data_IF_899343432912
#
_entry.id   IF_899343432912
#
_cell.length_a   1.000
_cell.length_b   1.000
_cell.length_c   1.000
_cell.angle_alpha   90.00
_cell.angle_beta   90.00
_cell.angle_gamma   90.00
#
_symmetry.space_group_name_H-M   'P 1'
#
loop_
_entity.id
_entity.type
_entity.pdbx_description
1 polymer ?
#
# COMPACT_ATOMS: atom_id res chain seq x y z
N UNK A 1 17.69 2.60 -50.11
CA UNK A 1 16.73 4.26 -49.89
C UNK A 1 17.18 4.99 -49.06
N UNK A 2 16.99 4.94 -47.94
CA UNK A 2 16.57 5.64 -46.88
C UNK A 2 17.71 6.25 -46.25
N UNK A 3 18.92 5.55 -45.54
CA UNK A 3 20.12 5.54 -45.54
C UNK A 3 21.47 6.38 -46.40
N UNK A 4 20.78 6.42 -48.00
CA UNK A 4 21.41 7.10 -48.51
C UNK A 4 21.33 8.38 -48.79
N UNK A 5 19.98 9.01 -48.84
CA UNK A 5 19.60 10.34 -48.48
C UNK A 5 19.83 10.97 -47.07
N UNK A 6 19.78 10.99 -45.83
CA UNK A 6 20.25 11.08 -44.65
C UNK A 6 21.77 11.25 -44.78
N UNK A 7 22.24 10.67 -45.52
CA UNK A 7 23.65 10.86 -45.62
C UNK A 7 24.21 12.07 -46.45
N UNK A 8 23.36 11.95 -47.57
CA UNK A 8 23.51 13.11 -49.37
C UNK A 8 23.36 14.34 -47.92
N UNK A 9 22.49 14.69 -47.58
CA UNK A 9 21.65 15.89 -46.84
C UNK A 9 22.76 15.96 -45.58
N UNK A 10 23.50 15.08 -44.72
CA UNK A 10 24.53 15.29 -43.88
C UNK A 10 25.70 15.90 -44.54
N UNK A 11 26.07 15.30 -45.50
CA UNK A 11 26.92 15.90 -46.01
C UNK A 11 26.77 17.73 -47.12
N UNK A 12 25.84 17.60 -47.74
CA UNK A 12 25.13 19.05 -48.01
C UNK A 12 25.66 20.27 -46.63
N UNK A 13 24.64 19.88 -45.50
CA UNK A 13 25.29 20.67 -44.75
C UNK A 13 26.29 20.99 -43.96
N UNK A 14 26.94 19.97 -43.69
CA UNK A 14 28.91 20.78 -43.75
C UNK A 14 28.94 21.34 -45.10
N UNK A 15 28.80 21.44 -45.91
CA UNK A 15 29.53 22.27 -47.33
C UNK A 15 29.20 23.32 -47.14
N UNK A 16 27.84 24.06 -46.92
CA UNK A 16 27.21 25.24 -46.81
C UNK A 16 26.49 25.78 -45.38
N UNK A 17 27.24 25.85 -44.76
CA UNK A 17 26.82 26.20 -43.60
C UNK A 17 26.06 27.57 -43.51
N UNK A 18 24.66 27.66 -43.62
CA UNK A 18 23.63 28.83 -43.43
C UNK A 18 23.83 29.36 -42.28
N UNK A 19 24.58 30.65 -42.86
CA UNK A 19 24.72 31.72 -41.66
C UNK A 19 23.23 31.91 -40.99
N UNK A 20 23.32 31.76 -39.13
CA UNK A 20 21.98 31.76 -38.54
C UNK A 20 21.74 33.03 -38.69
N UNK A 21 20.65 33.74 -38.79
CA UNK A 21 19.85 35.15 -38.98
C UNK A 21 20.30 35.83 -37.74
N UNK A 22 20.36 37.19 -38.06
CA UNK A 22 20.86 37.90 -37.26
C UNK A 22 20.16 38.10 -35.82
N UNK A 23 18.28 37.92 -35.86
CA UNK A 23 17.63 37.70 -34.65
C UNK A 23 17.79 36.63 -33.89
N UNK A 24 18.01 35.49 -34.28
CA UNK A 24 18.32 34.55 -33.64
C UNK A 24 19.84 34.65 -32.72
N UNK A 25 20.94 35.34 -32.98
CA UNK A 25 22.26 35.62 -32.59
C UNK A 25 21.09 36.44 -31.30
N UNK A 26 20.60 37.43 -31.98
CA UNK A 26 20.01 38.73 -30.40
C UNK A 26 19.20 38.10 -29.66
N UNK A 27 18.26 36.89 -30.31
CA UNK A 27 17.43 35.97 -29.06
C UNK A 27 18.43 35.45 -28.31
N UNK A 28 19.37 34.72 -28.93
CA UNK A 28 20.23 33.84 -27.65
C UNK A 28 21.34 34.47 -27.04
N UNK A 29 21.55 35.90 -27.06
CA UNK A 29 22.27 36.69 -26.41
C UNK A 29 21.55 37.49 -25.21
N UNK A 30 19.91 38.05 -25.85
CA UNK A 30 19.23 38.18 -24.30
C UNK A 30 18.55 37.14 -23.57
N UNK A 31 19.07 35.85 -24.01
CA UNK A 31 18.03 34.58 -23.18
C UNK A 31 19.57 34.73 -22.62
N UNK A 32 20.95 34.42 -22.79
CA UNK A 32 21.53 34.35 -22.39
C UNK A 32 22.03 35.25 -21.12
N UNK A 33 21.85 36.88 -21.21
CA UNK A 33 21.80 38.04 -20.34
C UNK A 33 20.56 37.58 -19.53
N UNK A 34 19.48 37.20 -19.68
CA UNK A 34 18.37 37.30 -18.65
C UNK A 34 18.92 36.12 -17.70
N UNK A 35 19.89 34.90 -18.10
CA UNK A 35 20.37 34.04 -16.74
C UNK A 35 20.46 34.39 -15.55
N UNK A 36 19.54 34.11 -14.38
CA UNK A 36 20.06 34.64 -13.26
C UNK A 36 21.73 34.29 -13.03
N UNK A 37 22.66 35.13 -12.73
CA UNK A 37 24.12 35.17 -12.31
C UNK A 37 23.85 33.89 -11.50
N UNK A 38 24.92 32.82 -11.85
CA UNK A 38 25.78 31.74 -11.25
C UNK A 38 25.58 31.98 -9.64
N UNK A 39 25.10 31.64 -8.58
CA UNK A 39 25.00 31.53 -7.23
C UNK A 39 26.42 30.52 -7.11
N UNK A 40 27.46 30.79 -6.01
CA UNK A 40 28.60 30.30 -5.84
C UNK A 40 28.28 29.57 -5.30
N UNK A 41 28.46 28.28 -5.82
CA UNK A 41 28.29 26.72 -5.36
C UNK A 41 29.41 26.80 -3.91
N UNK A 42 27.90 26.66 -2.64
CA UNK A 42 28.44 26.05 -1.51
C UNK A 42 29.49 25.04 -1.66
N UNK A 43 30.91 24.58 -1.71
CA UNK A 43 31.99 23.87 -1.32
C UNK A 43 30.84 22.53 -0.74
N UNK A 44 30.28 21.97 -1.78
CA UNK A 44 29.93 20.69 -1.36
C UNK A 44 31.27 19.50 -1.34
N UNK A 45 31.46 19.19 0.05
CA UNK A 45 32.40 18.22 0.01
C UNK A 45 32.59 17.00 -0.64
N UNK A 46 32.76 16.54 -1.58
CA UNK A 46 32.72 15.59 -2.43
C UNK A 46 33.39 14.49 -1.79
N UNK A 47 32.79 13.88 -1.12
CA UNK A 47 33.48 12.32 -0.52
C UNK A 47 33.57 11.43 -1.65
N UNK A 48 34.77 11.22 -1.32
CA UNK A 48 34.90 10.37 -2.37
C UNK A 48 34.32 9.28 -3.29
N UNK A 49 33.99 8.96 -4.08
CA UNK A 49 32.68 8.13 -5.12
C UNK A 49 32.85 7.17 -4.41
N UNK A 50 34.31 6.41 -3.73
CA UNK A 50 34.00 5.22 -3.21
C UNK A 50 32.90 5.17 -2.10
N UNK A 51 33.17 6.65 -1.33
CA UNK A 51 32.77 5.89 0.35
C UNK A 51 30.73 6.16 -0.13
N UNK A 52 30.49 7.00 -0.83
CA UNK A 52 28.95 7.21 -1.68
C UNK A 52 28.50 5.72 -2.09
N UNK A 53 29.57 4.86 -3.36
CA UNK A 53 29.21 4.00 -3.69
C UNK A 53 28.81 2.55 -2.53
N UNK A 54 30.43 2.99 -1.42
CA UNK A 54 29.88 1.89 -0.63
C UNK A 54 28.80 1.95 0.34
N UNK A 55 28.19 3.38 0.70
CA UNK A 55 27.28 3.92 1.52
C UNK A 55 25.54 3.41 1.03
N UNK A 56 25.26 3.56 -0.50
CA UNK A 56 24.14 3.15 -1.31
C UNK A 56 24.24 1.62 -0.83
N UNK A 57 25.52 0.88 -1.56
CA UNK A 57 25.51 -0.57 -1.61
C UNK A 57 25.42 -1.15 0.22
N UNK A 58 25.57 -0.53 1.27
CA UNK A 58 24.87 -0.84 2.43
C UNK A 58 23.68 -0.02 2.59
N UNK A 59 23.11 1.14 2.77
CA UNK A 59 21.65 0.95 2.70
C UNK A 59 21.55 -0.10 1.67
N UNK A 60 21.58 -0.18 0.52
CA UNK A 60 20.87 -1.23 -0.49
C UNK A 60 20.71 -2.70 0.71
N UNK A 61 21.62 -3.34 1.14
CA UNK A 61 21.74 -4.38 1.88
C UNK A 61 21.24 -4.30 2.82
N UNK A 62 20.96 -3.41 3.58
CA UNK A 62 20.23 -3.08 5.10
C UNK A 62 19.07 -3.01 4.11
N UNK A 63 18.37 -2.58 3.14
CA UNK A 63 16.71 -3.00 2.49
C UNK A 63 16.48 -4.39 2.34
N UNK A 64 17.42 -4.56 1.25
CA UNK A 64 17.19 -6.50 0.87
C UNK A 64 17.67 -7.33 1.38
N UNK A 65 18.57 -7.24 2.06
CA UNK A 65 18.75 -8.52 3.21
C UNK A 65 17.75 -8.94 4.20
N UNK A 66 17.40 -8.02 5.02
CA UNK A 66 16.09 -8.38 6.35
C UNK A 66 15.27 -9.35 5.29
N UNK A 67 14.53 -8.87 4.25
CA UNK A 67 13.50 -9.29 3.27
C UNK A 67 13.91 -11.43 2.88
N UNK A 68 15.06 -11.22 2.86
CA UNK A 68 15.89 -12.75 2.34
C UNK A 68 16.33 -13.29 3.22
N UNK A 69 16.33 -13.51 4.47
CA UNK A 69 16.99 -13.93 5.64
C UNK A 69 16.35 -13.49 7.07
N UNK A 70 15.99 -14.39 7.53
CA UNK A 70 15.50 -14.32 9.19
C UNK A 70 16.70 -14.04 9.88
N UNK A 71 17.80 -14.95 9.45
CA UNK A 71 19.11 -14.59 10.20
C UNK A 71 19.83 -12.80 10.22
N UNK A 72 19.52 -12.69 9.21
CA UNK A 72 19.98 -11.11 8.77
C UNK A 72 19.21 -10.26 9.78
N UNK A 73 17.87 -10.67 9.55
CA UNK A 73 16.91 -9.38 10.18
C UNK A 73 17.37 -9.61 11.60
N UNK A 74 17.22 -10.77 12.46
CA UNK A 74 17.46 -10.73 13.59
C UNK A 74 18.86 -10.17 14.23
N UNK A 75 19.94 -10.02 13.13
CA UNK A 75 21.15 -9.11 13.04
C UNK A 75 20.71 -7.67 12.94
N UNK A 76 20.32 -6.91 11.93
CA UNK A 76 19.34 -5.83 12.06
C UNK A 76 18.54 -5.40 13.09
N UNK A 77 18.07 -5.93 13.70
CA UNK A 77 17.25 -5.52 15.12
C UNK A 77 18.28 -4.85 16.15
N UNK A 78 19.25 -5.39 16.29
CA UNK A 78 20.17 -5.05 17.03
C UNK A 78 20.81 -3.95 16.88
N UNK A 79 20.51 -3.17 15.89
CA UNK A 79 20.82 -1.79 15.53
C UNK A 79 19.77 -0.88 16.11
N UNK A 80 20.40 0.06 16.97
CA UNK A 80 19.55 0.88 17.81
C UNK A 80 18.82 1.89 17.04
N UNK A 81 18.57 2.08 15.62
CA UNK A 81 18.07 2.85 14.54
C UNK A 81 16.74 2.25 14.03
N UNK A 82 16.98 0.94 14.19
CA UNK A 82 16.09 -0.09 13.45
C UNK A 82 15.16 -1.41 14.26
N UNK A 83 15.86 -1.16 15.38
CA UNK A 83 15.02 -2.29 16.36
C UNK A 83 14.02 -1.86 17.57
N UNK A 84 13.40 -0.47 17.11
CA UNK A 84 12.35 0.13 18.11
C UNK A 84 11.11 -0.20 16.92
N UNK A 85 11.09 -0.45 15.72
CA UNK A 85 10.48 -0.15 15.03
C UNK A 85 9.62 -1.94 14.22
N UNK A 86 8.45 -2.26 14.37
CA UNK A 86 7.65 -3.84 13.63
C UNK A 86 9.03 -3.81 12.49
N UNK A 87 9.15 -4.89 12.81
CA UNK A 87 9.89 -5.57 11.33
C UNK A 87 8.91 -6.15 10.81
N UNK A 88 8.82 -6.14 9.55
CA UNK A 88 8.25 -6.79 8.52
C UNK A 88 9.28 -7.44 7.36
N UNK A 89 9.03 -9.13 6.95
CA UNK A 89 9.29 -9.66 5.92
C UNK A 89 8.48 -10.78 5.03
N UNK A 90 9.26 -10.82 4.25
CA UNK A 90 8.44 -11.74 3.17
C UNK A 90 8.70 -13.19 3.65
N UNK A 91 8.01 -14.36 3.94
CA UNK A 91 8.71 -15.08 4.69
C UNK A 91 8.66 -16.17 3.56
N UNK A 92 7.33 -16.37 3.01
CA UNK A 92 7.08 -17.12 1.93
C UNK A 92 6.71 -16.96 0.70
N UNK A 93 7.08 -16.60 -0.25
CA UNK A 93 6.80 -16.69 -1.67
C UNK A 93 5.61 -18.23 -2.45
N UNK A 94 4.67 -17.70 -2.77
CA UNK A 94 4.48 -18.76 -3.76
C UNK A 94 3.61 -18.32 -5.02
N UNK A 95 4.61 -19.23 -5.96
CA UNK A 95 4.36 -18.64 -7.24
C UNK A 95 3.99 -20.00 -7.93
N UNK A 96 2.89 -19.84 -8.78
CA UNK A 96 2.16 -21.06 -9.73
C UNK A 96 1.90 -20.29 -11.09
N UNK A 97 1.70 -20.38 -12.77
CA UNK A 97 1.34 -20.23 -13.22
C UNK A 97 1.36 -21.16 -14.37
N UNK A 98 0.21 -21.75 -15.46
CA UNK A 98 0.23 -22.68 -16.51
C UNK A 98 -0.91 -21.87 -17.42
N UNK A 99 -0.36 -20.50 -17.61
CA UNK A 99 -0.68 -19.56 -18.60
C UNK A 99 -2.91 -19.54 -18.73
N UNK A 100 -3.58 -19.88 -17.81
CA UNK A 100 -4.35 -19.94 -17.61
C UNK A 100 -4.76 -19.68 -16.01
N UNK A 101 -4.25 -20.44 -15.43
CA UNK A 101 -3.95 -19.92 -13.75
C UNK A 101 -2.89 -18.92 -13.13
N UNK A 102 -2.86 -18.50 -12.49
CA UNK A 102 -1.64 -17.66 -11.71
C UNK A 102 -2.57 -17.29 -10.21
N UNK A 103 -1.12 -17.75 -9.59
CA UNK A 103 -1.47 -17.70 -8.12
C UNK A 103 0.04 -17.16 -7.62
N UNK A 104 -0.06 -15.50 -7.34
CA UNK A 104 0.96 -14.96 -6.55
C UNK A 104 0.94 -14.59 -5.32
N UNK A 105 1.96 -15.15 -4.03
CA UNK A 105 1.54 -14.41 -2.92
C UNK A 105 2.47 -14.49 -2.19
N UNK A 106 2.56 -13.04 -1.77
CA UNK A 106 4.00 -13.02 -0.88
C UNK A 106 3.34 -12.73 0.66
N UNK A 107 4.06 -13.72 1.28
CA UNK A 107 3.17 -13.83 2.55
C UNK A 107 4.26 -13.29 3.71
N UNK A 108 3.44 -12.04 4.70
CA UNK A 108 4.67 -11.03 5.51
C UNK A 108 4.14 -11.88 6.97
N UNK A 109 5.53 -11.76 7.28
CA UNK A 109 5.82 -11.79 9.44
C UNK A 109 6.24 -11.20 9.33
N UNK A 110 5.33 -10.25 10.96
CA UNK A 110 5.39 -9.54 11.97
C UNK A 110 6.51 -10.05 12.73
N UNK A 111 7.36 -9.39 13.38
CA UNK A 111 8.61 -8.98 14.24
C UNK A 111 8.97 -8.51 14.96
N UNK A 112 7.49 -7.93 16.61
CA UNK A 112 8.23 -6.89 17.30
C UNK A 112 9.24 -8.22 18.19
N UNK A 113 10.29 -7.21 18.85
CA UNK A 113 10.58 -7.72 20.02
C UNK A 113 9.95 -7.22 21.12
N UNK A 114 9.31 -6.38 21.29
CA UNK A 114 8.78 -6.22 22.64
C UNK A 114 7.44 -7.01 22.57
N UNK A 115 6.60 -7.33 21.78
CA UNK A 115 5.40 -7.62 22.11
C UNK A 115 5.50 -8.83 21.07
N UNK A 116 6.57 -10.22 21.34
CA UNK A 116 6.17 -11.08 20.34
C UNK A 116 5.51 -12.19 20.41
N UNK A 117 4.44 -12.00 21.33
CA UNK A 117 3.13 -12.69 21.90
C UNK A 117 2.30 -12.15 20.40
N UNK A 118 1.91 -11.09 20.49
CA UNK A 118 0.96 -10.41 19.50
C UNK A 118 1.34 -10.16 18.18
N UNK A 119 2.97 -10.08 17.75
CA UNK A 119 3.69 -10.91 16.83
C UNK A 119 3.03 -12.18 16.19
N UNK A 120 3.65 -13.41 17.16
CA UNK A 120 2.81 -14.22 16.87
C UNK A 120 0.97 -14.70 16.71
N UNK A 121 0.78 -13.70 17.11
CA UNK A 121 -0.85 -13.80 16.76
C UNK A 121 -1.42 -13.54 15.52
N UNK A 122 -0.64 -12.09 15.57
CA UNK A 122 -0.86 -11.64 13.62
C UNK A 122 -0.34 -12.98 13.12
N UNK A 123 0.80 -13.41 13.03
CA UNK A 123 1.57 -14.22 12.16
C UNK A 123 0.49 -15.64 11.99
N UNK A 124 -0.25 -15.88 12.93
CA UNK A 124 -1.30 -17.36 13.11
C UNK A 124 -2.11 -16.66 12.60
N UNK A 125 -2.73 -15.78 11.84
CA UNK A 125 -4.17 -15.29 11.53
C UNK A 125 -3.91 -15.11 10.14
N UNK A 126 -2.15 -14.54 9.92
CA UNK A 126 -2.13 -14.28 8.26
C UNK A 126 -1.76 -15.99 7.78
N UNK A 127 -1.11 -16.66 8.64
CA UNK A 127 -0.74 -18.07 8.56
C UNK A 127 -2.40 -18.83 7.83
N UNK A 128 -3.35 -18.66 8.71
CA UNK A 128 -4.61 -19.34 8.87
C UNK A 128 -5.42 -18.85 7.35
N UNK A 129 -5.42 -17.66 7.55
CA UNK A 129 -5.71 -16.98 5.71
C UNK A 129 -5.38 -17.27 4.57
N UNK A 130 -4.08 -17.11 4.58
CA UNK A 130 -3.20 -16.97 3.39
C UNK A 130 -3.51 -18.90 2.69
N UNK A 131 -3.28 -19.45 3.95
CA UNK A 131 -3.13 -21.25 3.49
C UNK A 131 -4.45 -21.50 3.32
N UNK A 132 -5.48 -21.24 3.68
CA UNK A 132 -6.83 -21.22 3.40
C UNK A 132 -7.07 -20.90 1.94
N UNK A 133 -6.87 -19.55 1.46
CA UNK A 133 -6.97 -19.28 0.26
C UNK A 133 -5.99 -20.08 -0.73
N UNK A 134 -4.95 -20.41 -0.38
CA UNK A 134 -3.90 -21.00 -1.17
C UNK A 134 -4.35 -22.78 -1.46
N UNK A 135 -4.54 -23.24 -0.55
CA UNK A 135 -5.57 -24.66 -0.58
C UNK A 135 -6.89 -24.61 -1.64
N UNK A 136 -8.06 -23.13 -1.29
CA UNK A 136 -8.88 -23.46 -2.23
C UNK A 136 -7.90 -23.14 -3.74
N UNK A 137 -7.36 -22.47 -3.93
CA UNK A 137 -7.03 -22.46 -5.38
C UNK A 137 -6.28 -23.67 -5.82
N UNK A 138 -5.43 -24.83 -5.25
CA UNK A 138 -5.04 -25.90 -5.58
C UNK A 138 -6.26 -27.04 -5.74
N UNK A 139 -7.31 -26.99 -4.83
CA UNK A 139 -8.61 -27.68 -4.63
C UNK A 139 -9.38 -27.54 -6.05
N UNK A 140 -9.43 -25.86 -6.52
CA UNK A 140 -10.25 -25.52 -7.59
C UNK A 140 -9.42 -26.33 -9.10
N UNK A 141 -8.35 -26.05 -9.14
CA UNK A 141 -7.09 -26.34 -10.08
C UNK A 141 -7.60 -27.84 -10.40
N UNK A 142 -7.85 -28.90 -8.86
CA UNK A 142 -8.08 -30.22 -9.16
C UNK A 142 -9.44 -30.41 -9.64
N UNK A 143 -10.56 -29.84 -9.56
CA UNK A 143 -11.90 -29.77 -9.41
C UNK A 143 -12.34 -30.04 -11.22
N UNK A 144 -11.68 -28.64 -11.41
CA UNK A 144 -11.90 -28.30 -12.57
C UNK A 144 -10.52 -28.87 -13.94
N UNK A 145 -9.98 -29.56 -13.26
CA UNK A 145 -8.79 -30.29 -14.42
C UNK A 145 -7.82 -29.73 -14.71
N UNK A 146 -7.69 -28.25 -14.54
CA UNK A 146 -7.06 -26.81 -15.09
C UNK A 146 -7.48 -26.88 -16.41
N UNK A 147 -9.24 -26.74 -16.60
CA UNK A 147 -9.91 -25.58 -17.35
C UNK A 147 -10.46 -24.54 -17.13
N UNK A 148 -10.51 -23.49 -17.53
CA UNK A 148 -11.13 -21.88 -17.60
C UNK A 148 -9.83 -21.36 -16.89
N UNK A 149 -10.14 -19.99 -16.34
CA UNK A 149 -9.20 -19.26 -16.04
C UNK A 149 -9.39 -18.65 -14.44
N UNK A 150 -8.33 -18.50 -13.85
CA UNK A 150 -8.29 -17.74 -12.21
C UNK A 150 -6.98 -17.40 -12.08
N UNK A 151 -6.65 -16.44 -10.98
CA UNK A 151 -5.97 -15.85 -10.78
C UNK A 151 -5.84 -15.34 -8.94
N UNK A 152 -5.49 -15.55 -8.21
CA UNK A 152 -5.45 -15.35 -7.38
C UNK A 152 -4.08 -14.76 -6.67
N UNK A 153 -3.71 -13.53 -6.18
CA UNK A 153 -2.89 -12.40 -5.91
C UNK A 153 -2.72 -12.30 -4.21
N UNK A 154 -1.75 -12.69 -3.40
CA UNK A 154 -1.86 -12.18 -2.23
C UNK A 154 -0.01 -11.01 -1.80
N UNK A 155 -0.79 -9.55 -1.31
CA UNK A 155 -0.01 -8.96 -1.48
C UNK A 155 -0.15 -8.40 0.10
N UNK A 156 0.75 -7.32 0.46
CA UNK A 156 0.94 -7.00 2.12
C UNK A 156 1.43 -5.54 2.08
N UNK A 157 0.80 -4.60 2.71
CA UNK A 157 1.56 -3.15 3.04
C UNK A 157 1.19 -2.85 4.34
N UNK A 158 2.57 -2.20 5.46
CA UNK A 158 2.48 -1.61 6.66
C UNK A 158 2.38 -0.62 6.14
N UNK A 159 1.02 0.02 6.97
CA UNK A 159 -0.23 1.10 6.41
C UNK A 159 0.48 2.43 7.81
N UNK A 160 0.69 1.60 8.76
CA UNK A 160 1.66 2.46 9.75
C UNK A 160 2.85 1.96 10.79
N UNK A 161 3.62 2.41 11.21
CA UNK A 161 4.50 1.95 11.47
C UNK A 161 5.28 3.36 12.62
N UNK A 162 5.31 3.33 13.87
CA UNK A 162 5.33 3.96 14.96
C UNK A 162 6.28 3.58 15.95
N UNK A 163 6.53 4.06 16.58
CA UNK A 163 6.70 3.85 18.05
C UNK A 163 5.64 3.69 19.31
N UNK A 164 4.41 3.66 18.83
CA UNK A 164 3.37 4.03 19.22
C UNK A 164 1.67 3.08 18.88
N UNK A 165 2.16 3.15 17.10
CA UNK A 165 0.88 2.04 16.38
C UNK A 165 1.59 1.36 15.59
N UNK A 166 1.38 0.05 15.69
CA UNK A 166 1.55 -0.43 14.35
C UNK A 166 0.33 -0.88 13.27
N UNK A 167 0.05 -1.23 12.04
CA UNK A 167 -0.59 -1.40 11.56
C UNK A 167 -0.33 -2.06 9.96
N UNK A 168 -0.68 -3.66 10.19
CA UNK A 168 -0.51 -4.33 8.32
C UNK A 168 -1.66 -4.41 7.99
N UNK A 169 -1.81 -4.15 6.51
CA UNK A 169 -2.58 -4.29 5.69
C UNK A 169 -2.58 -5.90 5.08
N UNK A 170 -3.35 -6.39 4.45
CA UNK A 170 -3.18 -7.91 4.18
C UNK A 170 -4.33 -7.81 2.72
N UNK A 171 -4.08 -7.77 1.43
CA UNK A 171 -4.62 -7.89 0.63
C UNK A 171 -4.94 -9.39 -0.37
N UNK A 172 -6.22 -9.61 -0.23
CA UNK A 172 -6.46 -10.94 -1.86
C UNK A 172 -7.11 -10.72 -2.47
N UNK A 173 -6.81 -10.82 -4.00
CA UNK A 173 -7.74 -10.40 -4.94
C UNK A 173 -7.58 -11.78 -5.67
N UNK A 174 -9.26 -12.10 -5.88
CA UNK A 174 -9.17 -13.36 -6.50
C UNK A 174 -9.98 -12.64 -7.82
N UNK A 175 -9.44 -13.55 -8.92
CA UNK A 175 -9.76 -12.94 -10.42
C UNK A 175 -10.60 -14.70 -11.04
N UNK A 176 -11.59 -14.18 -11.47
CA UNK A 176 -12.02 -15.66 -12.35
C UNK A 176 -12.85 -14.55 -13.55
N UNK A 177 -14.49 -15.04 -13.56
CA UNK A 177 -15.56 -14.53 -14.29
C UNK A 177 -15.66 -13.20 -13.88
N UNK A 178 -15.09 -12.39 -12.67
CA UNK A 178 -15.08 -11.82 -12.12
C UNK A 178 -14.10 -11.15 -11.06
N UNK A 179 -13.49 -10.26 -10.70
CA UNK A 179 -12.44 -10.05 -10.16
C UNK A 179 -13.42 -9.70 -7.90
N UNK A 180 -12.76 -10.49 -6.86
CA UNK A 180 -13.23 -10.05 -5.64
C UNK A 180 -11.70 -9.72 -5.17
N UNK A 181 -11.98 -8.58 -3.88
CA UNK A 181 -10.83 -8.28 -3.56
C UNK A 181 -10.86 -7.73 -2.13
N UNK A 182 -10.79 -9.00 -1.23
CA UNK A 182 -10.91 -8.24 0.67
C UNK A 182 -9.58 -8.01 1.01
N UNK A 183 -10.04 -7.16 2.21
CA UNK A 183 -8.69 -6.60 2.83
C UNK A 183 -8.89 -7.51 4.57
N UNK A 184 -7.56 -7.26 4.95
CA UNK A 184 -7.59 -7.54 6.52
C UNK A 184 -6.18 -6.64 6.82
N UNK A 185 -7.02 -6.03 8.04
CA UNK A 185 -6.17 -4.85 8.58
C UNK A 185 -6.02 -5.98 10.43
N UNK A 186 -4.48 -5.95 10.62
CA UNK A 186 -3.93 -6.43 11.73
C UNK A 186 -3.28 -5.40 12.36
N UNK A 187 -3.33 -4.92 13.79
CA UNK A 187 -3.24 -3.58 14.93
C UNK A 187 -2.45 -4.14 16.03
N UNK A 188 -1.26 -3.42 16.25
CA UNK A 188 -0.79 -3.18 17.70
C UNK A 188 -0.69 -2.03 18.16
N UNK A 189 -1.50 -1.70 19.46
CA UNK A 189 -0.72 -1.14 20.25
C UNK A 189 0.34 -1.38 21.18
N UNK A 190 1.31 -0.29 20.37
CA UNK A 190 3.01 -0.72 20.70
C UNK A 190 2.66 0.11 22.69
N UNK A 191 1.89 1.04 22.74
CA UNK A 191 2.01 1.45 24.49
C UNK A 191 1.35 0.39 25.52
N UNK A 192 0.44 -0.10 25.12
CA UNK A 192 -0.30 -0.96 25.98
C UNK A 192 0.54 -2.36 25.92
N UNK A 193 0.67 -3.10 24.52
CA UNK A 193 1.12 -3.98 24.12
C UNK A 193 0.54 -4.90 24.15
N UNK A 194 -0.85 -4.43 22.94
CA UNK A 194 -2.03 -5.15 22.97
C UNK A 194 -2.62 -5.46 21.71
N UNK A 195 -2.84 -6.45 20.74
CA UNK A 195 -3.73 -6.14 19.64
C UNK A 195 -5.12 -5.41 19.51
N UNK A 196 -5.24 -5.05 19.03
CA UNK A 196 -6.72 -4.35 18.67
C UNK A 196 -7.40 -4.66 17.49
N UNK A 197 -8.56 -4.56 17.66
CA UNK A 197 -9.65 -5.10 17.16
C UNK A 197 -11.00 -3.94 17.01
N UNK A 198 -11.83 -3.75 16.10
CA UNK A 198 -12.46 -2.09 16.15
C UNK A 198 -13.48 -2.39 17.25
N UNK A 199 -14.06 -3.35 18.26
CA UNK A 199 -14.72 -3.90 18.83
C UNK A 199 -14.09 -3.44 20.05
N UNK A 200 -12.65 -3.52 19.97
CA UNK A 200 -11.78 -2.56 21.15
C UNK A 200 -11.91 -1.45 21.46
N UNK A 201 -11.97 -0.34 19.80
CA UNK A 201 -12.05 0.78 19.83
C UNK A 201 -13.04 1.71 21.17
N UNK A 202 -14.47 0.76 20.44
CA UNK A 202 -15.78 1.07 20.65
C UNK A 202 -16.67 0.37 21.65
N UNK A 203 -17.49 0.44 22.42
CA UNK A 203 -18.20 -0.05 23.21
C UNK A 203 -19.56 -0.53 22.09
N UNK A 204 -20.00 -1.92 21.95
CA UNK A 204 -21.21 -2.04 21.19
C UNK A 204 -22.32 -1.53 21.34
N UNK A 205 -22.49 -0.38 22.51
CA UNK A 205 -23.81 0.65 22.16
C UNK A 205 -23.02 1.35 21.56
N UNK A 206 -22.13 1.97 21.11
CA UNK A 206 -22.27 3.28 20.44
C UNK A 206 -21.43 2.89 18.71
N UNK A 207 -21.46 1.24 18.46
CA UNK A 207 -21.63 1.27 17.27
C UNK A 207 -22.30 1.85 16.34
N UNK A 208 -24.26 1.76 16.96
CA UNK A 208 -25.00 2.54 15.50
C UNK A 208 -24.53 4.01 15.70
N UNK A 209 -23.90 5.06 16.39
CA UNK A 209 -23.36 6.11 16.21
C UNK A 209 -22.37 6.07 15.33
N UNK A 210 -21.15 5.34 15.36
CA UNK A 210 -20.21 5.33 14.78
C UNK A 210 -20.98 4.28 12.90
N UNK A 211 -22.05 3.84 13.00
CA UNK A 211 -22.24 3.44 11.57
C UNK A 211 -23.07 4.33 10.84
N UNK A 212 -23.79 5.43 11.50
CA UNK A 212 -24.58 6.76 11.15
C UNK A 212 -23.37 7.76 10.72
N UNK A 213 -22.54 7.89 11.62
CA UNK A 213 -20.87 8.33 10.76
C UNK A 213 -20.72 7.78 9.22
N UNK A 214 -20.01 6.82 9.58
CA UNK A 214 -19.78 6.57 8.29
C UNK A 214 -20.91 7.05 6.92
N UNK A 215 -22.31 6.11 7.37
CA UNK A 215 -23.31 6.15 6.19
C UNK A 215 -23.10 7.81 6.05
N UNK A 216 -23.26 9.02 6.96
CA UNK A 216 -23.51 10.08 6.75
C UNK A 216 -22.40 10.47 5.76
N UNK A 217 -21.03 9.83 6.02
CA UNK A 217 -19.99 10.25 5.20
C UNK A 217 -20.08 10.00 3.66
N UNK A 218 -20.60 8.50 3.66
CA UNK A 218 -20.77 7.44 2.35
C UNK A 218 -21.96 8.39 1.29
N UNK A 219 -22.65 9.45 2.18
CA UNK A 219 -23.91 10.34 1.65
C UNK A 219 -22.93 11.61 1.32
N UNK A 220 -21.90 11.96 1.47
CA UNK A 220 -21.31 13.14 1.07
C UNK A 220 -20.47 12.76 0.19
N UNK A 221 -20.03 11.57 -0.16
CA UNK A 221 -19.15 11.40 -1.35
C UNK A 221 -19.54 11.19 -2.84
N UNK A 222 -20.95 10.46 -2.21
CA UNK A 222 -22.12 10.33 -3.45
C UNK A 222 -22.65 11.59 -3.89
N UNK A 223 -22.64 12.58 -3.22
CA UNK A 223 -23.17 14.30 -4.08
C UNK A 223 -22.10 14.53 -4.41
N UNK A 224 -20.54 14.14 -4.13
CA UNK A 224 -19.54 15.05 -4.72
C UNK A 224 -19.02 14.25 -5.84
N UNK A 225 -19.13 12.79 -6.14
CA UNK A 225 -18.85 12.14 -6.77
C UNK A 225 -19.91 10.92 -7.30
N UNK A 226 -20.18 11.18 -8.52
CA UNK A 226 -21.01 10.51 -9.38
C UNK A 226 -21.22 9.33 -9.64
N UNK A 227 -19.45 8.80 -9.59
CA UNK A 227 -19.31 7.39 -9.30
C UNK A 227 -19.39 6.42 -7.80
N UNK A 228 -19.59 6.82 -7.34
CA UNK A 228 -19.96 6.56 -5.78
C UNK A 228 -21.10 6.02 -6.03
N UNK A 229 -21.23 4.88 -5.30
CA UNK A 229 -22.68 4.07 -5.38
C UNK A 229 -22.95 3.10 -4.05
N UNK A 230 -23.45 3.57 -3.09
CA UNK A 230 -23.72 3.12 -1.93
C UNK A 230 -24.90 2.04 -1.75
N UNK A 231 -24.89 1.35 -1.29
CA UNK A 231 -26.81 0.08 -1.12
C UNK A 231 -27.33 0.72 0.38
N UNK A 232 -27.94 2.41 0.14
CA UNK A 232 -28.21 2.79 1.09
C UNK A 232 -29.82 1.89 1.77
N UNK A 233 -30.06 1.28 0.67
CA UNK A 233 -31.80 0.51 0.93
C UNK A 233 -31.48 -0.96 -0.28
N UNK A 234 -32.17 -1.67 0.44
CA UNK A 234 -31.79 -3.28 0.08
C UNK A 234 -32.09 -3.31 -1.12
N UNK A 235 -31.40 -3.75 -2.10
CA UNK A 235 -31.63 -4.12 -3.40
C UNK A 235 -32.09 -4.65 -3.92
N UNK A 236 -32.37 -5.23 -5.32
CA UNK A 236 -33.73 -6.17 -5.51
C UNK A 236 -33.09 -8.12 -5.40
N UNK A 237 -31.00 -8.06 -5.22
CA UNK A 237 -30.72 -8.96 -4.93
C UNK A 237 -30.25 -8.98 -3.22
N UNK A 238 -31.24 -8.10 -2.45
CA UNK A 238 -31.12 -8.42 -1.14
C UNK A 238 -29.59 -7.97 -0.53
N UNK A 239 -29.02 -6.99 -1.38
CA UNK A 239 -27.48 -6.29 -0.70
C UNK A 239 -28.16 -5.03 0.08
N UNK A 240 -27.05 -4.60 0.99
CA UNK A 240 -27.26 -3.14 1.64
C UNK A 240 -26.00 -3.30 2.71
N UNK A 241 -25.80 -1.97 3.02
CA UNK A 241 -24.77 -1.82 4.17
C UNK A 241 -25.16 -2.47 5.03
N UNK A 242 -23.68 -3.38 5.56
CA UNK A 242 -24.17 -4.12 6.79
C UNK A 242 -24.20 -3.25 8.01
N UNK A 243 -24.53 -3.72 9.12
CA UNK A 243 -24.10 -3.35 10.29
C UNK A 243 -22.83 -3.42 10.61
N UNK A 244 -22.05 -2.39 11.26
CA UNK A 244 -20.55 -2.68 11.77
C UNK A 244 -20.46 -3.71 12.74
N UNK A 245 -19.11 -4.41 12.56
CA UNK A 245 -18.82 -6.23 13.21
C UNK A 245 -17.48 -5.37 14.10
N UNK A 246 -17.96 -6.33 15.81
CA UNK A 246 -16.13 -6.52 15.94
C UNK A 246 -15.05 -6.13 15.46
N UNK A 247 -14.96 -7.12 14.22
CA UNK A 247 -13.77 -7.44 13.24
C UNK A 247 -13.97 -6.46 12.05
N UNK A 248 -14.24 -5.70 12.34
CA UNK A 248 -14.63 -4.21 11.22
C UNK A 248 -13.31 -3.92 10.28
N UNK A 249 -12.79 -4.12 9.51
CA UNK A 249 -11.66 -3.34 8.76
C UNK A 249 -11.48 -1.48 8.97
N UNK A 250 -10.31 -1.81 9.39
CA UNK A 250 -10.36 -0.02 9.88
C UNK A 250 -8.69 0.25 9.69
N UNK A 251 -8.16 1.70 9.93
CA UNK A 251 -6.87 2.09 10.37
C UNK A 251 -7.25 3.91 10.42
N UNK A 252 -5.89 4.20 11.06
CA UNK A 252 -5.84 5.24 11.61
C UNK A 252 -5.15 6.05 10.13
N UNK A 253 -5.54 7.29 9.76
CA UNK A 253 -4.46 7.59 8.21
C UNK A 253 -3.47 9.03 9.79
N UNK A 254 -2.78 9.22 8.41
CA UNK A 254 -1.23 10.41 8.64
C UNK A 254 -2.24 11.19 10.04
N UNK A 255 -3.62 11.74 9.39
CA UNK A 255 -4.02 13.15 10.30
C UNK A 255 -5.04 12.59 11.93
N UNK A 256 -5.10 11.24 12.18
CA UNK A 256 -5.47 10.59 13.10
C UNK A 256 -6.88 10.41 12.74
N UNK A 257 -7.46 10.35 11.49
CA UNK A 257 -8.69 10.16 11.26
C UNK A 257 -9.07 8.83 11.40
N UNK A 258 -10.54 7.98 11.37
CA UNK A 258 -10.47 6.66 11.63
C UNK A 258 -10.92 6.63 10.42
N UNK A 259 -10.44 5.48 9.47
CA UNK A 259 -10.97 5.32 8.16
C UNK A 259 -11.40 3.58 7.98
N UNK A 260 -12.84 3.51 7.87
CA UNK A 260 -13.42 2.52 7.95
C UNK A 260 -13.44 1.67 6.37
N UNK A 261 -12.74 0.46 6.34
CA UNK A 261 -12.70 -0.70 4.82
C UNK A 261 -13.73 -1.14 5.30
N UNK A 262 -14.05 -1.34 3.92
CA UNK A 262 -14.88 -2.66 3.39
C UNK A 262 -14.37 -3.07 2.12
N UNK A 263 -14.54 -4.06 2.10
CA UNK A 263 -14.37 -5.08 1.11
C UNK A 263 -15.46 -4.86 -0.19
N UNK A 264 -14.64 -5.59 -1.26
CA UNK A 264 -15.19 -5.44 -2.72
C UNK A 264 -16.31 -6.12 -2.38
N UNK A 265 -17.71 -5.36 -2.77
CA UNK A 265 -19.19 -5.76 -3.18
C UNK A 265 -20.17 -6.13 -1.53
N UNK A 266 -19.17 -5.42 -0.09
CA UNK A 266 -19.54 -5.37 0.58
C UNK A 266 -20.66 -4.14 0.87
N UNK A 267 -20.83 -2.86 0.15
CA UNK A 267 -21.82 -1.66 0.69
C UNK A 267 -21.69 -0.95 -1.15
N UNK A 268 -21.41 -1.81 -2.03
CA UNK A 268 -21.56 -1.48 -3.37
C UNK A 268 -21.13 -2.21 -4.36
N UNK A 269 -21.36 -1.83 -5.66
CA UNK A 269 -21.14 -2.50 -7.08
C UNK A 269 -19.55 -2.83 -7.22
N UNK A 270 -18.50 -3.59 -7.39
CA UNK A 270 -17.65 -4.21 -7.89
C UNK A 270 -16.59 -3.47 -8.17
N UNK A 271 -17.39 -1.84 -9.44
CA UNK A 271 -16.49 -1.25 -9.99
C UNK A 271 -15.51 -0.61 -8.61
N UNK A 272 -16.58 -0.22 -7.75
CA UNK A 272 -16.04 0.81 -6.66
C UNK A 272 -14.51 0.21 -5.82
N UNK A 273 -14.27 -0.83 -6.06
CA UNK A 273 -13.33 -1.70 -5.00
C UNK A 273 -13.30 -2.12 -3.68
N UNK A 274 -12.73 -1.53 -2.76
CA UNK A 274 -12.80 -1.61 -1.31
C UNK A 274 -12.91 -0.20 -0.85
N UNK A 275 -14.11 0.63 -1.00
CA UNK A 275 -14.28 1.56 -0.23
C UNK A 275 -13.66 1.95 1.07
N UNK A 276 -13.20 3.06 1.10
CA UNK A 276 -12.64 3.86 2.64
C UNK A 276 -13.00 4.91 3.14
N UNK A 277 -13.76 5.00 4.39
CA UNK A 277 -14.18 5.71 4.40
C UNK A 277 -14.36 6.64 5.69
N UNK A 278 -13.54 7.85 5.46
CA UNK A 278 -13.38 8.64 6.34
C UNK A 278 -13.62 9.22 7.85
N UNK A 279 -13.63 9.05 8.44
CA UNK A 279 -14.28 9.76 10.17
C UNK A 279 -13.30 10.82 10.15
N UNK A 280 -13.77 11.86 10.67
CA UNK A 280 -12.56 13.08 11.33
C UNK A 280 -12.70 12.77 12.32
N UNK A 281 -11.21 12.97 13.24
CA UNK A 281 -10.96 12.52 14.57
C UNK A 281 -12.04 13.57 15.57
N UNK A 282 -12.24 14.62 15.81
CA UNK A 282 -13.33 15.37 15.93
C UNK A 282 -14.50 14.53 16.15
N UNK A 283 -15.37 14.11 14.89
CA UNK A 283 -16.61 13.46 15.28
C UNK A 283 -16.76 11.86 15.89
N UNK A 284 -15.77 11.35 16.29
CA UNK A 284 -15.64 9.92 16.69
C UNK A 284 -14.94 10.19 17.97
N UNK A 285 -14.15 10.60 18.50
CA UNK A 285 -13.06 10.53 19.50
C UNK A 285 -14.22 9.99 21.29
N UNK A 286 -15.34 11.19 20.93
CA UNK A 286 -16.29 10.87 22.14
C UNK A 286 -16.77 9.78 22.19
N UNK A 287 -16.53 8.69 21.21
CA UNK A 287 -16.55 7.06 21.06
C UNK A 287 -15.75 6.31 21.87
N UNK A 288 -14.61 6.48 21.80
CA UNK A 288 -13.16 5.92 22.01
C UNK A 288 -13.53 5.63 23.46
N UNK A 289 -13.29 4.45 23.11
CA UNK A 289 -13.04 3.50 24.95
C UNK A 289 -11.78 2.92 24.69
N UNK A 290 -11.29 3.20 24.28
CA UNK A 290 -9.80 2.69 23.78
C UNK A 290 -8.78 4.23 24.26
N UNK A 291 -8.05 3.64 25.16
CA UNK A 291 -7.12 4.45 25.79
C UNK A 291 -7.55 5.68 26.84
N UNK A 292 -8.95 5.43 27.42
CA UNK A 292 -9.82 6.37 28.35
C UNK A 292 -9.98 5.90 29.90
N UNK A 293 -9.28 4.66 29.95
CA UNK A 293 -8.92 4.00 31.39
C UNK A 293 -7.73 4.64 31.80
N UNK A 294 -7.18 5.91 31.90
CA UNK A 294 -6.06 6.56 32.32
C UNK A 294 -6.07 7.30 33.86
#
# INVERSE_FOLDING_TARGET
MKESFDREIRERIKEEPVPVPQQVHRQIEQTLESLPEKKERRRIVMMPRGLAVAAAILLLMLVLLPNVSVAYAQAVEKIPVIGDLVQIFTVRNYFYSDGHHELDAEIPEVNDSDHAQISDLINKNVDELTNAVIQKFYQELEITGGTGYGSIYIDYETVTNTEEWFTLKLTVSELAASSNTYLRFYHIDRVNGTYVTFGDLFRTEDFQAIEELVKEQMRLERESDEDAVYWFEKTELGQSIPALEEEQNFYFNGNGDLVVVYNQYEVGPGSMGCPEITISSDLYEQYLRYGSEK
#
